data_IF_768834449328
#
_entry.id   IF_768834449328
#
_cell.length_a   1.000
_cell.length_b   1.000
_cell.length_c   1.000
_cell.angle_alpha   90.00
_cell.angle_beta   90.00
_cell.angle_gamma   90.00
#
_symmetry.space_group_name_H-M   'P 1'
#
loop_
_entity.id
_entity.type
_entity.pdbx_description
1 polymer ?
#
# COMPACT_ATOMS: atom_id res chain seq x y z
N UNK A 1 -14.93 -14.54 6.21
CA UNK A 1 -13.50 -14.66 6.36
C UNK A 1 -13.47 -16.10 6.05
N UNK A 2 -12.49 -16.00 5.02
CA UNK A 2 -12.63 -17.74 4.00
C UNK A 2 -10.93 -17.99 4.34
N UNK A 3 -11.16 -19.02 5.08
CA UNK A 3 -10.09 -19.75 5.76
C UNK A 3 -8.88 -20.43 4.55
N UNK A 4 -7.66 -20.12 4.97
CA UNK A 4 -6.60 -20.28 3.70
C UNK A 4 -6.09 -21.54 4.09
N UNK A 5 -5.16 -22.24 3.24
CA UNK A 5 -4.56 -23.42 3.22
C UNK A 5 -3.54 -22.64 4.37
N UNK A 6 -2.81 -24.15 5.45
CA UNK A 6 -1.83 -23.72 6.15
C UNK A 6 -0.70 -23.41 5.24
N UNK A 7 0.35 -22.74 5.57
CA UNK A 7 1.97 -22.98 4.77
C UNK A 7 2.27 -23.94 5.13
N UNK A 8 3.33 -24.39 4.44
CA UNK A 8 3.99 -26.33 4.62
C UNK A 8 4.88 -25.25 5.56
N UNK A 9 5.64 -24.49 5.90
CA UNK A 9 6.60 -23.78 6.36
C UNK A 9 6.28 -23.64 7.60
N UNK A 10 4.74 -23.17 8.47
CA UNK A 10 4.52 -22.83 9.34
C UNK A 10 4.36 -23.89 10.55
N UNK A 11 5.54 -22.39 11.00
CA UNK A 11 6.20 -23.15 12.59
C UNK A 11 5.18 -24.15 13.69
N UNK A 12 5.48 -25.32 14.04
CA UNK A 12 4.63 -25.72 15.48
C UNK A 12 4.18 -25.41 15.85
N UNK A 13 4.89 -24.35 17.21
CA UNK A 13 4.46 -23.13 17.80
C UNK A 13 3.53 -22.31 17.28
N UNK A 14 2.67 -22.35 16.45
CA UNK A 14 2.15 -21.31 15.73
C UNK A 14 0.75 -21.70 15.24
N UNK A 15 0.96 -23.29 14.69
CA UNK A 15 -0.20 -24.12 14.70
C UNK A 15 -1.49 -23.90 14.69
N UNK A 16 -1.63 -24.19 16.22
CA UNK A 16 -2.76 -23.79 17.12
C UNK A 16 -3.52 -22.65 17.12
N UNK A 17 -2.81 -21.66 17.18
CA UNK A 17 -3.39 -20.06 17.13
C UNK A 17 -3.76 -20.07 15.39
N UNK A 18 -2.92 -20.61 14.75
CA UNK A 18 -3.15 -20.09 13.30
C UNK A 18 -4.68 -21.22 13.27
N UNK A 19 -4.76 -22.16 13.88
CA UNK A 19 -5.91 -23.39 13.33
C UNK A 19 -6.95 -22.45 14.40
N UNK A 20 -7.00 -22.05 15.01
CA UNK A 20 -8.13 -20.69 16.36
C UNK A 20 -8.25 -19.89 15.13
N UNK A 21 -7.51 -19.16 14.37
CA UNK A 21 -7.77 -18.28 13.47
C UNK A 21 -8.48 -18.70 12.30
N UNK A 22 -7.98 -19.31 11.77
CA UNK A 22 -8.46 -20.00 10.75
C UNK A 22 -9.57 -20.55 10.02
N UNK A 23 -10.62 -19.72 11.04
CA UNK A 23 -11.79 -20.43 11.02
C UNK A 23 -12.99 -19.88 10.58
N UNK A 24 -13.96 -19.94 9.98
CA UNK A 24 -15.17 -19.55 8.66
C UNK A 24 -15.41 -18.15 10.01
N UNK A 25 -15.98 -18.96 11.01
CA UNK A 25 -15.96 -17.54 12.07
C UNK A 25 -15.35 -17.62 13.77
N UNK A 26 -14.14 -16.94 13.53
CA UNK A 26 -13.15 -16.83 14.70
C UNK A 26 -13.68 -16.27 15.73
N UNK A 27 -13.74 -16.59 16.74
CA UNK A 27 -13.75 -16.18 17.91
C UNK A 27 -12.51 -15.11 18.86
N UNK A 28 -12.57 -14.25 17.96
CA UNK A 28 -11.66 -12.75 18.48
C UNK A 28 -11.45 -13.01 19.70
N UNK A 29 -12.40 -13.10 20.58
CA UNK A 29 -12.53 -12.79 21.86
C UNK A 29 -12.07 -14.21 22.92
N UNK A 30 -11.40 -15.20 22.49
CA UNK A 30 -10.81 -16.20 22.95
C UNK A 30 -9.67 -16.69 22.14
N UNK A 31 -8.64 -15.42 21.31
CA UNK A 31 -7.50 -15.69 21.09
C UNK A 31 -7.26 -14.38 21.83
N UNK A 32 -5.45 -14.66 22.07
CA UNK A 32 -4.78 -13.78 23.23
C UNK A 32 -3.85 -12.72 22.31
N UNK A 33 -4.00 -11.67 22.46
CA UNK A 33 -3.38 -10.78 21.30
C UNK A 33 -2.09 -11.09 20.81
N UNK A 34 -1.25 -11.75 21.59
CA UNK A 34 -0.09 -12.03 21.80
C UNK A 34 0.29 -13.04 20.57
N UNK A 35 -0.86 -14.08 20.75
CA UNK A 35 -0.84 -15.59 19.88
C UNK A 35 -1.30 -14.64 18.33
N UNK A 36 -1.90 -14.08 18.56
CA UNK A 36 -2.47 -13.26 16.96
C UNK A 36 -1.23 -12.75 16.43
N UNK A 37 -0.81 -11.92 17.13
CA UNK A 37 0.59 -11.03 16.78
C UNK A 37 1.69 -12.15 16.07
N UNK A 38 2.27 -13.10 17.15
CA UNK A 38 3.08 -14.04 16.44
C UNK A 38 2.89 -14.78 15.58
N UNK A 39 1.54 -15.06 15.00
CA UNK A 39 1.02 -15.88 13.78
C UNK A 39 0.90 -14.19 12.15
N UNK A 40 0.34 -12.98 12.88
CA UNK A 40 0.63 -12.31 12.03
C UNK A 40 1.66 -11.25 11.34
N UNK A 41 2.63 -11.47 12.76
CA UNK A 41 4.27 -11.33 12.62
C UNK A 41 5.01 -12.43 11.54
N UNK A 42 5.10 -13.43 11.89
CA UNK A 42 5.06 -14.80 10.47
C UNK A 42 4.81 -14.64 9.58
N UNK A 43 3.83 -14.35 9.18
CA UNK A 43 3.13 -14.19 8.19
C UNK A 43 3.22 -12.85 7.21
N UNK A 44 3.55 -11.85 8.06
CA UNK A 44 4.53 -10.59 7.82
C UNK A 44 5.95 -10.81 7.23
N UNK A 45 6.73 -11.41 8.01
CA UNK A 45 8.24 -11.79 7.99
C UNK A 45 8.36 -12.44 6.58
N UNK A 46 7.78 -14.23 6.69
CA UNK A 46 8.05 -15.21 6.22
C UNK A 46 7.17 -15.05 4.93
N UNK A 47 6.15 -14.83 4.62
CA UNK A 47 5.23 -15.03 3.80
C UNK A 47 5.35 -13.84 2.92
N UNK A 48 4.93 -12.51 3.20
CA UNK A 48 4.97 -11.44 2.64
C UNK A 48 6.30 -10.91 2.34
N UNK A 49 7.23 -10.66 3.35
CA UNK A 49 8.53 -9.67 3.15
C UNK A 49 9.80 -10.90 2.35
N UNK A 50 9.19 -11.97 1.83
CA UNK A 50 9.88 -13.39 1.13
C UNK A 50 9.43 -13.14 -0.40
N UNK A 51 7.99 -12.39 -0.62
CA UNK A 51 7.16 -12.22 -2.03
C UNK A 51 6.88 -13.85 -2.14
N UNK A 52 6.19 -14.35 -1.32
CA UNK A 52 5.75 -15.63 -0.98
C UNK A 52 4.15 -15.91 -1.12
N UNK A 53 3.59 -14.79 -0.26
CA UNK A 53 2.50 -14.82 -0.13
C UNK A 53 1.19 -14.53 -1.48
N UNK A 54 0.51 -15.36 -1.48
CA UNK A 54 -0.66 -15.24 -2.28
C UNK A 54 -1.97 -13.86 -1.84
N UNK A 55 -2.64 -13.68 -2.67
CA UNK A 55 -3.73 -12.94 -2.84
C UNK A 55 -4.16 -13.36 -1.36
N UNK A 56 -5.07 -14.52 -1.01
CA UNK A 56 -5.58 -14.80 -0.47
C UNK A 56 -5.04 -15.24 1.51
N UNK A 57 -4.04 -15.21 1.03
CA UNK A 57 -2.68 -15.35 2.79
C UNK A 57 -2.69 -13.91 2.82
N UNK A 58 -2.50 -12.84 1.95
CA UNK A 58 -2.80 -11.42 2.25
C UNK A 58 -3.86 -10.62 2.63
N UNK A 59 -5.06 -11.12 2.08
CA UNK A 59 -6.57 -10.81 2.78
C UNK A 59 -6.27 -11.29 4.41
N UNK A 60 -6.24 -12.51 4.24
CA UNK A 60 -6.44 -13.33 5.76
C UNK A 60 -5.77 -12.62 6.27
N UNK A 61 -4.39 -12.50 6.33
CA UNK A 61 -3.25 -11.31 7.57
C UNK A 61 -3.96 -10.18 6.92
N UNK A 62 -4.27 -9.14 6.55
CA UNK A 62 -5.03 -7.53 6.65
C UNK A 62 -6.62 -8.22 7.46
N UNK A 63 -7.31 -9.14 7.32
CA UNK A 63 -7.91 -9.39 8.34
C UNK A 63 -7.99 -9.32 9.93
N UNK A 64 -6.57 -9.78 10.01
CA UNK A 64 -5.74 -10.22 11.47
C UNK A 64 -4.99 -8.99 12.38
N UNK A 65 -4.33 -8.50 11.45
CA UNK A 65 -3.54 -7.38 11.75
C UNK A 65 -4.45 -6.47 12.66
N UNK A 66 -3.61 -6.26 13.87
CA UNK A 66 -4.20 -5.44 15.02
C UNK A 66 -4.10 -3.64 14.11
N UNK A 67 -5.27 -2.83 14.87
CA UNK A 67 -5.43 -1.54 14.39
C UNK A 67 -4.24 -0.55 14.57
N UNK A 68 -3.90 -1.10 15.45
CA UNK A 68 -2.39 -0.42 16.12
C UNK A 68 -1.04 -0.53 15.04
N UNK A 69 -1.24 -1.52 14.19
CA UNK A 69 -0.14 -1.49 12.84
C UNK A 69 -1.27 -1.35 11.26
N UNK A 70 -0.86 0.88 11.66
CA UNK A 70 -1.36 1.04 10.71
C UNK A 70 -0.69 0.97 9.23
N UNK A 71 0.75 1.45 9.59
CA UNK A 71 1.09 0.90 8.06
C UNK A 71 1.67 -0.03 7.35
N UNK A 72 1.40 -0.89 8.14
CA UNK A 72 1.29 -2.58 7.96
C UNK A 72 0.10 -2.87 7.30
N UNK A 73 -1.06 -2.42 7.72
CA UNK A 73 -2.22 -2.88 7.59
C UNK A 73 -2.38 -1.52 6.12
N UNK A 74 -1.70 -0.05 5.52
CA UNK A 74 -1.74 0.38 4.60
C UNK A 74 -1.11 -0.65 3.30
N UNK A 75 0.43 -0.89 3.57
CA UNK A 75 1.34 -1.74 2.41
C UNK A 75 0.75 -2.55 2.65
N UNK A 76 -0.05 -3.95 3.01
CA UNK A 76 -0.95 -4.92 3.04
C UNK A 76 -2.25 -4.52 1.95
N UNK A 77 -2.70 -3.64 2.35
CA UNK A 77 -4.27 -3.37 1.22
C UNK A 77 -3.71 -2.44 0.41
N UNK A 78 -2.43 -1.90 -0.31
CA UNK A 78 -1.74 -1.57 -1.60
C UNK A 78 -1.49 -2.46 -2.21
N UNK A 79 -0.85 -3.56 -1.65
CA UNK A 79 -0.45 -4.84 -2.14
C UNK A 79 -1.61 -5.51 -2.69
N UNK A 80 -2.68 -5.64 -1.90
CA UNK A 80 -3.99 -6.33 -2.47
C UNK A 80 -4.57 -5.77 -3.43
N UNK A 81 -4.72 -4.80 -3.55
CA UNK A 81 -4.93 -3.12 -4.50
C UNK A 81 -4.22 -3.17 -5.75
N UNK A 82 -3.47 -3.85 -5.89
CA UNK A 82 -2.44 -3.81 -6.83
C UNK A 82 -2.84 -5.24 -7.68
N UNK A 83 -2.29 -6.19 -6.86
CA UNK A 83 -2.96 -7.58 -7.28
C UNK A 83 -4.18 -7.53 -8.11
N UNK A 84 -5.47 -6.30 -7.53
CA UNK A 84 -6.53 -7.04 -8.10
C UNK A 84 -6.31 -5.81 -9.40
N UNK A 85 -5.50 -4.89 -9.24
CA UNK A 85 -5.91 -3.94 -10.40
C UNK A 85 -5.56 -4.47 -11.62
N UNK A 86 -4.08 -5.78 -11.12
CA UNK A 86 -3.48 -6.95 -12.04
C UNK A 86 -5.06 -7.62 -13.28
N UNK A 87 -5.27 -8.10 -12.41
CA UNK A 87 -6.38 -8.81 -12.36
C UNK A 87 -7.76 -7.97 -12.85
N UNK A 88 -7.68 -6.87 -13.29
CA UNK A 88 -8.94 -6.01 -13.66
C UNK A 88 -9.74 -6.03 -12.77
N UNK A 89 -9.72 -6.85 -11.36
CA UNK A 89 -10.58 -6.58 -10.63
C UNK A 89 -11.21 -5.06 -9.33
N UNK A 90 -11.38 -4.13 -10.81
CA UNK A 90 -11.11 -2.44 -10.40
C UNK A 90 -12.14 -2.20 -8.86
N UNK A 91 -13.29 -2.76 -9.39
CA UNK A 91 -14.36 -2.56 -7.92
C UNK A 91 -14.13 -3.15 -6.58
N UNK A 92 -13.28 -4.14 -6.58
CA UNK A 92 -12.33 -4.70 -5.62
C UNK A 92 -11.42 -3.97 -4.79
N UNK A 93 -10.97 -3.35 -5.69
CA UNK A 93 -9.51 -2.74 -4.93
C UNK A 93 -9.98 -1.29 -4.88
N UNK A 94 -11.08 -0.71 -5.07
CA UNK A 94 -11.53 0.70 -5.19
C UNK A 94 -11.89 0.73 -3.71
N UNK A 95 -13.05 -0.54 -3.22
CA UNK A 95 -13.82 -1.04 -2.26
C UNK A 95 -12.72 -0.67 -1.55
N UNK A 96 -12.02 -1.66 -1.61
CA UNK A 96 -10.99 -2.48 -0.43
C UNK A 96 -9.81 -1.04 0.05
N UNK A 97 -9.58 -0.06 -0.84
CA UNK A 97 -8.51 1.08 -0.55
C UNK A 97 -9.35 2.01 0.34
N UNK A 98 -10.79 2.56 -0.39
CA UNK A 98 -11.57 3.10 0.83
C UNK A 98 -12.19 2.74 1.94
N UNK A 99 -12.70 1.45 2.11
CA UNK A 99 -12.98 1.20 3.87
C UNK A 99 -11.47 1.22 4.87
N UNK A 100 -10.05 0.53 4.07
CA UNK A 100 -8.52 0.86 4.24
C UNK A 100 -8.11 2.43 5.02
N UNK A 101 -9.04 3.23 4.06
CA UNK A 101 -7.85 4.48 4.37
C UNK A 101 -9.10 5.67 5.14
N UNK A 102 -10.59 4.78 5.16
CA UNK A 102 -11.73 5.46 6.14
C UNK A 102 -10.98 5.15 7.93
N UNK A 103 -9.98 4.35 7.71
CA UNK A 103 -9.73 3.75 8.91
C UNK A 103 -8.03 4.45 9.38
N UNK A 104 -7.38 4.03 8.52
CA UNK A 104 -5.73 4.21 8.66
C UNK A 104 -5.62 4.95 7.51
N UNK A 105 -5.24 6.53 7.34
CA UNK A 105 -4.87 7.52 6.61
C UNK A 105 -3.06 7.22 5.84
N UNK A 106 -3.57 6.57 4.15
CA UNK A 106 -1.92 6.25 3.63
C UNK A 106 -1.80 7.08 2.47
N UNK A 107 -0.28 7.35 2.26
CA UNK A 107 -0.15 7.84 1.11
C UNK A 107 -0.33 7.51 -0.50
N UNK A 108 0.43 5.66 -0.01
CA UNK A 108 0.66 5.05 -1.13
C UNK A 108 -0.68 4.58 -1.48
N UNK A 109 -1.20 4.21 -0.20
CA UNK A 109 -2.83 3.68 -0.60
C UNK A 109 -3.74 4.87 -1.64
N UNK A 110 -3.25 6.14 -1.10
CA UNK A 110 -4.17 6.76 -1.83
C UNK A 110 -3.96 6.81 -3.33
N UNK A 111 -2.29 6.66 -3.82
CA UNK A 111 -2.44 7.03 -5.31
C UNK A 111 -2.90 5.74 -5.91
N UNK A 112 -2.90 4.27 -5.26
CA UNK A 112 -3.20 3.13 -5.86
C UNK A 112 -4.68 3.25 -5.98
N UNK A 113 -5.63 3.85 -5.10
CA UNK A 113 -7.12 4.20 -4.94
C UNK A 113 -7.04 5.45 -6.48
N UNK A 114 -6.60 5.95 -6.76
CA UNK A 114 -6.50 7.06 -7.81
C UNK A 114 -6.31 6.54 -9.25
N UNK A 115 -5.43 5.39 -9.27
CA UNK A 115 -5.05 4.68 -10.20
C UNK A 115 -6.37 3.56 -10.37
N UNK A 116 -7.30 3.15 -9.32
CA UNK A 116 -7.92 1.95 -9.78
C UNK A 116 -9.23 3.23 -10.01
N UNK A 117 -9.43 4.47 -9.67
CA UNK A 117 -10.59 5.36 -10.14
C UNK A 117 -10.45 5.71 -11.60
N UNK A 118 -8.92 5.74 -11.97
CA UNK A 118 -8.53 6.20 -13.17
C UNK A 118 -8.84 5.25 -13.94
N UNK A 119 -8.49 3.88 -13.97
CA UNK A 119 -9.02 2.44 -14.52
C UNK A 119 -10.55 2.38 -15.29
N UNK A 120 -11.12 2.30 -14.06
CA UNK A 120 -12.84 2.92 -13.65
C UNK A 120 -13.53 3.53 -14.76
N UNK A 121 -12.63 4.74 -15.19
CA UNK A 121 -12.92 6.15 -16.03
C UNK A 121 -13.21 7.13 -15.61
N UNK A 122 -13.43 6.87 -13.76
CA UNK A 122 -13.65 8.22 -12.73
C UNK A 122 -12.37 9.30 -12.74
N UNK A 123 -12.14 9.69 -13.76
CA UNK A 123 -11.23 10.57 -14.36
C UNK A 123 -10.95 11.48 -13.27
N UNK A 124 -11.87 12.33 -12.71
CA UNK A 124 -12.59 13.60 -11.91
C UNK A 124 -11.89 13.06 -9.97
N UNK A 125 -12.19 12.20 -9.96
CA UNK A 125 -12.09 11.51 -8.20
C UNK A 125 -10.64 10.82 -8.32
N UNK A 126 -10.36 10.64 -9.51
CA UNK A 126 -8.50 9.99 -9.57
C UNK A 126 -7.95 11.46 -8.94
N UNK A 127 -7.98 12.52 -9.91
CA UNK A 127 -7.65 13.83 -9.66
C UNK A 127 -7.55 14.34 -8.69
N UNK A 128 -9.07 14.04 -8.30
CA UNK A 128 -8.84 14.55 -6.52
C UNK A 128 -8.30 13.88 -5.90
N UNK A 129 -8.48 12.72 -5.77
CA UNK A 129 -7.76 12.22 -4.84
C UNK A 129 -6.47 12.15 -4.74
N UNK A 130 -5.61 12.18 -6.14
CA UNK A 130 -4.19 12.71 -6.02
C UNK A 130 -3.88 13.92 -5.86
N UNK A 131 -4.47 14.99 -6.25
CA UNK A 131 -4.44 16.29 -5.60
C UNK A 131 -4.60 16.45 -4.00
N UNK A 132 -5.26 16.01 -3.39
CA UNK A 132 -5.30 15.79 -1.93
C UNK A 132 -3.84 14.90 -1.65
N UNK A 133 -3.85 14.29 -1.83
CA UNK A 133 -2.59 13.62 -1.23
C UNK A 133 -1.27 13.72 -1.71
N UNK A 134 -1.05 14.44 -2.69
CA UNK A 134 -0.12 15.27 -2.64
C UNK A 134 0.61 17.11 -2.26
N UNK A 135 -0.41 17.42 -1.61
CA UNK A 135 -1.39 18.34 -0.71
C UNK A 135 -0.98 18.51 0.64
N UNK A 136 -0.93 16.98 0.81
CA UNK A 136 -0.95 16.96 2.20
C UNK A 136 0.32 16.53 2.79
N UNK A 137 1.61 17.59 3.28
CA UNK A 137 1.92 17.19 3.87
C UNK A 137 2.32 16.46 4.80
N UNK A 138 1.59 16.02 5.94
CA UNK A 138 1.77 15.14 6.62
C UNK A 138 1.55 13.48 6.41
N UNK A 139 1.32 13.60 5.07
CA UNK A 139 0.90 12.20 4.64
C UNK A 139 2.60 12.10 3.28
N UNK A 140 2.95 13.34 3.05
CA UNK A 140 4.15 13.17 2.41
C UNK A 140 5.37 12.87 3.05
N UNK A 141 5.46 13.64 4.37
CA UNK A 141 6.45 13.27 5.77
C UNK A 141 6.17 12.10 5.85
N UNK A 142 5.32 11.18 5.71
CA UNK A 142 5.08 9.78 6.30
C UNK A 142 6.59 8.94 5.49
N UNK A 143 7.70 9.19 5.60
CA UNK A 143 9.13 8.44 5.33
C UNK A 143 8.66 7.88 3.56
N UNK A 144 7.66 8.53 2.81
CA UNK A 144 7.46 8.26 1.66
C UNK A 144 8.56 8.25 0.63
N UNK A 145 8.99 7.39 0.15
CA UNK A 145 10.35 7.48 -0.88
C UNK A 145 9.54 8.75 -2.20
N UNK A 146 11.23 9.60 -2.39
CA UNK A 146 11.18 10.39 -3.50
C UNK A 146 10.41 9.36 -4.71
N UNK A 147 10.59 8.60 -5.01
CA UNK A 147 10.37 8.00 -6.32
C UNK A 147 8.99 7.57 -6.58
N UNK A 148 8.11 7.18 -5.57
CA UNK A 148 6.97 7.41 -5.21
C UNK A 148 6.31 8.75 -5.61
N UNK A 149 6.44 9.38 -4.42
CA UNK A 149 6.08 11.37 -4.79
C UNK A 149 6.32 11.53 -6.28
N UNK A 150 7.24 11.15 -6.76
CA UNK A 150 7.36 11.63 -8.17
C UNK A 150 6.83 11.04 -9.00
N UNK A 151 6.44 9.59 -9.19
CA UNK A 151 5.70 8.71 -9.50
C UNK A 151 4.22 9.06 -9.60
N UNK A 152 3.56 9.40 -8.05
CA UNK A 152 2.27 10.12 -8.67
C UNK A 152 2.12 11.28 -9.03
N UNK A 153 3.16 12.47 -9.28
CA UNK A 153 3.20 13.59 -9.82
C UNK A 153 3.06 13.14 -11.13
N UNK A 154 3.62 12.53 -11.56
CA UNK A 154 3.74 12.01 -13.10
C UNK A 154 2.48 11.99 -13.76
N UNK A 155 1.85 11.00 -12.71
CA UNK A 155 0.66 10.37 -12.81
C UNK A 155 -0.47 11.26 -12.50
N UNK A 156 -0.60 11.91 -11.91
CA UNK A 156 -1.23 13.39 -11.70
C UNK A 156 -1.11 14.26 -12.93
N UNK A 157 -0.34 14.36 -13.28
CA UNK A 157 0.28 15.16 -15.05
C UNK A 157 -1.09 14.15 -15.84
N UNK A 158 -0.47 13.38 -15.53
CA UNK A 158 -1.23 12.29 -16.92
C UNK A 158 -2.49 12.20 -16.63
N UNK A 159 -2.87 12.12 -16.02
CA UNK A 159 -4.88 12.40 -15.41
C UNK A 159 -5.28 13.19 -15.54
N UNK A 160 -4.83 15.03 -15.67
CA UNK A 160 -5.08 15.95 -16.29
C UNK A 160 -5.09 16.03 -18.16
N UNK A 161 -3.74 15.38 -17.81
CA UNK A 161 -3.44 15.28 -19.90
C UNK A 161 -4.90 14.63 -20.20
N UNK A 162 -5.60 13.52 -20.05
CA UNK A 162 -6.26 12.61 -20.24
C UNK A 162 -7.47 13.19 -20.26
N UNK A 163 -7.83 14.24 -18.88
CA UNK A 163 -9.38 14.85 -18.94
C UNK A 163 -9.36 16.21 -19.71
N UNK A 164 -8.31 16.14 -20.49
CA UNK A 164 -7.94 17.24 -21.46
C UNK A 164 -7.38 19.04 -21.06
N UNK A 165 -6.82 18.77 -19.85
CA UNK A 165 -7.00 19.92 -18.70
C UNK A 165 -5.36 20.16 -18.96
N UNK A 166 -4.91 20.57 -20.26
CA UNK A 166 -3.11 20.88 -20.76
C UNK A 166 -2.23 21.35 -19.51
N UNK A 167 -3.06 22.46 -19.62
CA UNK A 167 -2.44 23.47 -18.66
C UNK A 167 -2.50 23.48 -17.32
N UNK A 168 -3.34 22.42 -16.60
CA UNK A 168 -3.22 22.22 -15.14
C UNK A 168 -1.93 21.01 -15.20
N UNK A 169 -1.95 20.05 -16.40
CA UNK A 169 -0.99 19.43 -15.87
C UNK A 169 0.46 19.92 -16.06
N UNK A 170 1.09 20.77 -16.64
CA UNK A 170 2.02 21.50 -16.30
C UNK A 170 2.86 21.86 -15.17
N UNK A 171 1.66 21.67 -13.81
CA UNK A 171 2.57 22.17 -13.01
C UNK A 171 2.80 20.68 -11.78
N UNK A 172 2.13 19.42 -11.86
CA UNK A 172 2.55 18.33 -11.54
C UNK A 172 3.69 18.05 -12.16
N UNK A 173 3.69 18.10 -13.68
CA UNK A 173 5.14 17.76 -14.40
C UNK A 173 6.17 17.91 -13.86
N UNK A 174 6.23 19.59 -13.56
CA UNK A 174 7.79 20.39 -13.14
C UNK A 174 7.67 20.20 -11.69
N UNK A 175 6.52 19.65 -10.93
CA UNK A 175 7.12 18.89 -9.86
C UNK A 175 7.26 17.75 -9.52
N UNK A 176 7.46 16.78 -10.94
CA UNK A 176 7.95 15.72 -10.72
C UNK A 176 9.60 15.87 -10.87
N UNK A 177 9.28 17.06 -11.91
CA UNK A 177 11.16 16.98 -12.47
C UNK A 177 11.84 17.60 -11.32
N UNK A 178 11.58 18.57 -10.67
CA UNK A 178 12.24 19.29 -9.44
C UNK A 178 12.78 18.25 -8.45
N UNK A 179 11.71 17.26 -7.88
CA UNK A 179 11.73 16.13 -6.87
C UNK A 179 12.92 15.39 -7.53
N UNK A 180 12.52 14.63 -9.11
CA UNK A 180 13.95 14.31 -9.20
C UNK A 180 15.32 14.57 -9.38
N UNK A 181 15.44 15.83 -9.69
CA UNK A 181 16.77 16.40 -9.68
C UNK A 181 17.64 16.78 -8.64
N UNK A 182 16.75 17.21 -7.29
CA UNK A 182 16.74 17.10 -5.95
C UNK A 182 17.30 15.72 -5.45
N UNK A 183 16.75 14.68 -5.98
CA UNK A 183 16.83 13.17 -5.20
C UNK A 183 18.55 13.21 -6.04
N UNK A 184 18.44 13.59 -7.31
CA UNK A 184 19.77 13.24 -8.09
C UNK A 184 20.83 13.59 -7.36
N UNK A 185 20.93 14.58 -6.94
CA UNK A 185 21.53 15.80 -6.53
C UNK A 185 21.91 15.08 -5.18
N UNK A 186 21.08 14.48 -4.27
CA UNK A 186 21.54 14.38 -2.88
C UNK A 186 22.66 12.77 -2.92
N UNK A 187 21.99 12.00 -3.68
CA UNK A 187 22.64 10.19 -4.07
C UNK A 187 24.05 10.65 -4.16
N UNK A 188 23.94 11.64 -5.65
CA UNK A 188 25.56 11.68 -5.77
C UNK A 188 26.52 12.32 -4.66
N UNK A 189 25.96 13.89 -4.06
CA UNK A 189 26.92 14.43 -2.85
C UNK A 189 27.03 12.67 -2.05
N UNK A 190 26.32 11.76 -1.90
CA UNK A 190 26.45 10.21 -0.57
C UNK A 190 27.67 10.05 -1.45
N UNK A 191 27.66 9.48 -2.48
CA UNK A 191 28.52 8.41 -2.82
C UNK A 191 29.84 9.28 -3.21
N UNK A 192 29.87 10.66 -3.19
CA UNK A 192 31.38 11.32 -3.08
C UNK A 192 32.20 11.56 -1.61
N UNK A 193 31.13 11.69 -0.97
CA UNK A 193 31.50 11.58 0.81
C UNK A 193 32.11 10.89 1.37
N UNK A 194 31.87 9.27 1.11
CA UNK A 194 32.27 7.85 1.08
C UNK A 194 33.61 6.96 1.00
N UNK A 195 34.55 8.05 0.17
CA UNK A 195 35.90 7.71 -0.04
C UNK A 195 37.09 8.77 0.39
N UNK A 196 37.26 8.31 1.67
CA UNK A 196 38.74 8.21 2.37
C UNK A 196 39.06 7.44 3.26
N UNK A 197 40.21 6.79 3.13
CA UNK A 197 40.90 5.51 3.99
C UNK A 197 40.49 6.38 5.96
#
# INVERSE_FOLDING_TARGET
MIPITPPAELPDSLKASFSLMNTTKPAREQLDSKSIQSVTEWFYSERWHQERADKAELMWLLHWLPAEQSERIAEIADAICISQLEAADIDSAIALAEDTLAKHDDFCLRHTLALAQSAKGDLNQAIGTLEQALGNSELIESNTPAEQRIQAWLDLARLLQNAKALFKAMRPARAAIALAQGHAASQSSHRTGRSIP
#
